data_IF_216897593465
#
_entry.id   IF_216897593465
#
_cell.length_a   1.000
_cell.length_b   1.000
_cell.length_c   1.000
_cell.angle_alpha   90.00
_cell.angle_beta   90.00
_cell.angle_gamma   90.00
#
_symmetry.space_group_name_H-M   'P 1'
#
loop_
_entity.id
_entity.type
_entity.pdbx_description
1 polymer ?
#
# COMPACT_ATOMS: atom_id res chain seq x y z
N UNK A 1 3.80 -10.18 20.99
CA UNK A 1 2.96 -11.07 21.10
C UNK A 1 1.28 -10.74 20.76
N UNK A 2 0.75 -9.98 21.87
CA UNK A 2 -0.12 -8.68 21.54
C UNK A 2 -0.37 -7.52 20.49
N UNK A 3 0.93 -7.64 19.86
CA UNK A 3 1.25 -6.70 18.84
C UNK A 3 0.83 -6.80 17.28
N UNK A 4 0.82 -8.46 17.47
CA UNK A 4 0.31 -9.02 16.22
C UNK A 4 -1.48 -8.83 16.20
N UNK A 5 -2.04 -8.86 17.31
CA UNK A 5 -3.58 -8.64 17.15
C UNK A 5 -3.96 -7.21 17.08
N UNK A 6 -3.34 -6.67 18.17
CA UNK A 6 -3.52 -5.49 17.70
C UNK A 6 -3.62 -4.74 16.23
N UNK A 7 -2.52 -4.61 15.39
CA UNK A 7 -2.18 -4.58 14.36
C UNK A 7 -3.02 -5.47 13.30
N UNK A 8 -4.18 -6.68 13.73
CA UNK A 8 -5.10 -6.98 12.53
C UNK A 8 -6.01 -6.42 13.05
N UNK A 9 -6.29 -5.47 14.15
CA UNK A 9 -7.52 -4.51 14.06
C UNK A 9 -7.18 -3.21 13.61
N UNK A 10 -6.12 -2.95 13.44
CA UNK A 10 -5.90 -1.61 13.00
C UNK A 10 -5.81 -1.75 11.40
N UNK A 11 -5.52 -2.66 10.58
CA UNK A 11 -5.84 -3.10 9.03
C UNK A 11 -7.38 -2.95 8.95
N UNK A 12 -8.26 -3.61 10.07
CA UNK A 12 -9.36 -4.00 9.61
C UNK A 12 -10.15 -2.72 9.41
N UNK A 13 -9.67 -1.87 10.52
CA UNK A 13 -9.90 -0.20 10.65
C UNK A 13 -9.54 0.21 9.41
N UNK A 14 -8.12 0.35 8.85
CA UNK A 14 -7.59 1.36 7.69
C UNK A 14 -8.41 0.52 6.25
N UNK A 15 -9.24 -0.73 6.11
CA UNK A 15 -9.75 -1.42 5.27
C UNK A 15 -10.95 -0.41 5.22
N UNK A 16 -11.52 -0.56 6.25
CA UNK A 16 -13.00 0.61 6.69
C UNK A 16 -12.92 1.72 5.96
N UNK A 17 -11.81 2.58 6.29
CA UNK A 17 -11.50 3.86 6.04
C UNK A 17 -11.45 4.52 4.48
N UNK A 18 -10.32 3.27 3.67
CA UNK A 18 -10.07 3.20 2.52
C UNK A 18 -11.48 2.88 1.77
N UNK A 19 -12.33 2.20 1.75
CA UNK A 19 -13.49 1.78 1.36
C UNK A 19 -14.38 2.99 1.35
N UNK A 20 -14.62 3.37 2.38
CA UNK A 20 -15.11 4.40 2.28
C UNK A 20 -15.22 5.71 1.54
N UNK A 21 -13.66 6.02 1.51
CA UNK A 21 -12.67 7.63 0.99
C UNK A 21 -12.52 6.84 -1.11
N UNK A 22 -12.63 5.47 -1.23
CA UNK A 22 -13.38 5.06 -2.42
C UNK A 22 -14.85 5.22 -2.92
N UNK A 23 -15.72 5.13 -1.92
CA UNK A 23 -17.12 5.46 -2.92
C UNK A 23 -17.54 6.76 -2.57
N UNK A 24 -17.06 7.37 -1.65
CA UNK A 24 -17.20 8.94 -1.41
C UNK A 24 -16.49 9.44 -3.06
N UNK A 25 -14.98 8.81 -3.01
CA UNK A 25 -14.35 9.59 -4.27
C UNK A 25 -14.85 9.24 -5.57
N UNK A 26 -15.39 7.81 -5.90
CA UNK A 26 -16.63 7.74 -6.78
C UNK A 26 -18.08 8.28 -6.69
N UNK A 27 -18.66 8.65 -5.83
CA UNK A 27 -19.60 9.49 -6.08
C UNK A 27 -19.72 10.34 -6.25
N UNK A 28 -18.45 11.23 -6.07
CA UNK A 28 -18.18 12.72 -6.31
C UNK A 28 -17.38 12.98 -8.30
N UNK A 29 -17.02 11.53 -8.38
CA UNK A 29 -16.38 11.59 -9.93
C UNK A 29 -17.10 11.69 -10.70
N UNK A 30 -18.69 10.85 -10.22
CA UNK A 30 -19.86 10.55 -10.60
C UNK A 30 -20.67 11.99 -10.90
N UNK A 31 -20.37 13.08 -10.56
CA UNK A 31 -20.64 14.53 -10.34
C UNK A 31 -20.37 15.19 -11.41
N UNK A 32 -19.04 14.92 -11.95
CA UNK A 32 -17.76 15.61 -12.82
C UNK A 32 -18.09 15.83 -13.94
N UNK A 33 -19.25 14.86 -14.58
CA UNK A 33 -19.36 14.87 -16.17
C UNK A 33 -19.78 15.79 -16.92
N UNK A 34 -19.33 17.26 -16.34
CA UNK A 34 -19.85 18.44 -16.98
C UNK A 34 -18.55 19.27 -17.75
N UNK A 35 -18.43 19.00 -18.92
CA UNK A 35 -17.70 19.60 -19.51
C UNK A 35 -15.74 19.44 -19.53
N UNK A 36 -15.58 18.29 -20.27
CA UNK A 36 -14.39 18.09 -20.50
C UNK A 36 -14.08 17.57 -21.85
N UNK A 37 -13.45 18.47 -22.75
CA UNK A 37 -12.85 18.48 -23.98
C UNK A 37 -12.72 16.61 -24.22
N UNK A 38 -12.70 16.44 -25.89
CA UNK A 38 -12.26 14.71 -26.45
C UNK A 38 -10.67 14.68 -25.71
N UNK A 39 -9.96 15.40 -25.67
CA UNK A 39 -8.45 15.11 -25.38
C UNK A 39 -8.27 14.74 -23.74
N UNK A 40 -9.05 15.61 -23.14
CA UNK A 40 -8.97 15.31 -21.74
C UNK A 40 -9.19 14.19 -21.31
N UNK A 41 -10.44 13.63 -21.90
CA UNK A 41 -11.46 12.75 -21.98
C UNK A 41 -10.27 11.38 -22.06
N UNK A 42 -9.50 11.60 -23.30
CA UNK A 42 -8.65 10.20 -23.91
C UNK A 42 -7.69 10.44 -23.22
N UNK A 43 -7.19 11.04 -22.10
CA UNK A 43 -6.18 11.41 -21.21
C UNK A 43 -6.72 10.39 -19.78
N UNK A 44 -7.62 11.07 -19.20
CA UNK A 44 -8.40 9.96 -18.47
C UNK A 44 -8.70 8.31 -18.54
N UNK A 45 -8.75 8.85 -19.80
CA UNK A 45 -9.15 6.77 -20.05
C UNK A 45 -8.26 6.02 -20.11
N UNK A 46 -6.96 6.59 -20.65
CA UNK A 46 -5.64 6.02 -20.25
C UNK A 46 -5.09 5.96 -18.91
N UNK A 47 -5.41 6.62 -18.40
CA UNK A 47 -5.26 7.05 -17.13
C UNK A 47 -5.69 5.63 -16.16
N UNK A 48 -7.23 5.69 -15.99
CA UNK A 48 -8.45 5.08 -15.78
C UNK A 48 -7.67 3.11 -15.92
N UNK A 49 -7.22 2.97 -17.23
CA UNK A 49 -6.71 1.81 -18.12
C UNK A 49 -5.53 1.93 -17.51
N UNK A 50 -4.67 1.93 -17.25
CA UNK A 50 -3.35 1.99 -16.14
C UNK A 50 -3.24 1.49 -14.71
N UNK A 51 -4.45 2.28 -14.54
CA UNK A 51 -5.07 1.87 -12.86
C UNK A 51 -5.96 0.77 -12.61
N UNK A 52 -6.12 0.68 -13.69
CA UNK A 52 -7.40 -0.85 -14.16
C UNK A 52 -6.56 -1.99 -14.18
N UNK A 53 -5.73 -2.08 -14.98
CA UNK A 53 -4.61 -3.28 -15.41
C UNK A 53 -3.82 -3.24 -14.10
N UNK A 54 -3.57 -1.94 -13.01
CA UNK A 54 -2.03 -1.82 -12.44
C UNK A 54 -3.47 -2.81 -11.23
N UNK A 55 -4.32 -2.70 -10.72
CA UNK A 55 -5.41 -3.17 -9.61
C UNK A 55 -5.37 -4.63 -10.39
N UNK A 56 -5.71 -5.04 -11.09
CA UNK A 56 -6.00 -6.78 -12.03
C UNK A 56 -4.40 -7.23 -11.42
N UNK A 57 -3.52 -6.77 -11.84
CA UNK A 57 -2.14 -7.21 -11.55
C UNK A 57 -1.62 -7.44 -10.07
N UNK A 58 -2.02 -6.50 -9.27
CA UNK A 58 -2.29 -6.35 -7.67
C UNK A 58 -3.01 -7.68 -7.20
N UNK A 59 -4.01 -7.84 -7.76
CA UNK A 59 -5.00 -8.91 -7.59
C UNK A 59 -4.54 -10.06 -7.96
N UNK A 60 -3.96 -10.31 -8.94
CA UNK A 60 -3.82 -11.43 -9.52
C UNK A 60 -2.56 -12.25 -8.25
N UNK A 61 -1.46 -11.23 -8.47
CA UNK A 61 -0.43 -11.11 -7.52
C UNK A 61 -0.51 -11.99 -6.05
N UNK A 62 -1.81 -11.26 -5.76
CA UNK A 62 -2.47 -11.56 -4.28
C UNK A 62 -3.10 -12.77 -4.21
N UNK A 63 -3.79 -13.28 -5.20
CA UNK A 63 -4.66 -14.81 -5.24
C UNK A 63 -3.33 -15.87 -5.54
N UNK A 64 -2.36 -15.55 -6.14
CA UNK A 64 -1.01 -16.32 -6.23
C UNK A 64 -0.77 -16.41 -4.87
N UNK A 65 -0.48 -15.39 -3.90
CA UNK A 65 0.21 -15.41 -2.90
C UNK A 65 -0.25 -16.33 -2.10
N UNK A 66 -1.82 -15.76 -1.86
CA UNK A 66 -2.53 -16.77 -1.01
C UNK A 66 -2.84 -17.88 -1.11
N UNK A 67 -2.63 -18.50 -2.62
CA UNK A 67 -2.69 -19.99 -2.84
C UNK A 67 -1.56 -20.98 -2.54
N UNK A 68 -0.34 -20.15 -2.67
CA UNK A 68 1.22 -20.26 -1.94
C UNK A 68 0.94 -20.69 -0.46
N UNK A 69 0.21 -19.96 0.51
CA UNK A 69 0.46 -19.82 1.74
C UNK A 69 -0.91 -21.21 1.89
N UNK A 70 -2.08 -21.44 1.37
CA UNK A 70 -2.78 -22.00 1.70
C UNK A 70 -2.32 -23.64 1.47
N UNK A 71 -1.36 -23.58 0.55
CA UNK A 71 -0.14 -25.08 0.24
C UNK A 71 -0.14 -25.09 1.47
N UNK A 72 -0.21 -26.64 2.08
CA UNK A 72 0.00 -27.34 2.94
C UNK A 72 1.86 -27.77 2.81
N UNK A 73 2.47 -27.22 3.47
CA UNK A 73 3.92 -27.26 3.98
C UNK A 73 4.44 -28.09 5.80
N UNK A 74 5.52 -28.88 5.06
CA UNK A 74 6.07 -29.74 6.55
C UNK A 74 6.44 -28.49 7.20
N UNK A 75 7.02 -27.13 7.41
CA UNK A 75 7.19 -26.19 8.15
C UNK A 75 5.90 -25.43 8.19
N UNK A 76 4.77 -26.09 8.39
CA UNK A 76 3.34 -24.90 8.85
C UNK A 76 3.56 -24.84 10.31
N UNK A 77 3.91 -25.73 11.36
CA UNK A 77 4.36 -25.54 12.53
C UNK A 77 5.10 -24.17 12.94
N UNK A 78 5.93 -24.23 12.05
CA UNK A 78 6.68 -22.63 12.53
C UNK A 78 6.26 -21.15 11.99
N UNK A 79 5.48 -21.58 10.60
CA UNK A 79 4.59 -20.26 10.18
C UNK A 79 3.60 -19.91 11.48
N UNK A 80 2.83 -21.13 11.35
CA UNK A 80 1.31 -20.50 12.37
C UNK A 80 1.43 -21.16 13.75
N UNK A 81 2.14 -20.11 14.54
CA UNK A 81 2.01 -20.74 16.43
C UNK A 81 0.48 -20.96 16.22
N UNK A 82 -0.53 -20.79 16.22
CA UNK A 82 -1.82 -21.50 16.76
C UNK A 82 -1.95 -22.99 16.89
N UNK A 83 -1.03 -23.91 15.60
CA UNK A 83 -1.21 -24.85 15.34
C UNK A 83 -0.08 -25.67 16.29
N UNK A 84 0.96 -25.34 16.93
CA UNK A 84 1.54 -26.18 17.96
C UNK A 84 1.28 -25.76 19.14
N UNK A 85 0.95 -24.31 19.27
CA UNK A 85 0.30 -24.32 20.74
C UNK A 85 -0.71 -24.91 20.91
N UNK A 86 -1.76 -25.03 20.07
CA UNK A 86 -3.04 -25.93 20.07
C UNK A 86 -3.11 -26.97 20.37
N UNK A 87 -1.62 -27.80 19.58
CA UNK A 87 -1.38 -29.34 19.36
C UNK A 87 -0.73 -29.73 21.31
N UNK A 88 -0.03 -28.66 21.76
CA UNK A 88 0.19 -28.84 23.32
C UNK A 88 -0.76 -28.64 23.92
N UNK A 89 -1.95 -27.81 24.24
CA UNK A 89 -3.09 -27.91 25.03
C UNK A 89 -4.32 -28.62 24.80
N UNK A 90 -4.13 -28.55 23.37
CA UNK A 90 -5.53 -29.60 23.05
C UNK A 90 -5.40 -30.30 21.85
N UNK A 91 -4.28 -31.68 22.01
CA UNK A 91 -3.99 -32.36 20.99
C UNK A 91 -5.41 -33.20 20.53
N UNK A 92 -6.36 -33.24 21.11
CA UNK A 92 -7.70 -33.74 20.29
C UNK A 92 -8.82 -33.17 20.22
N UNK A 93 -8.16 -31.88 19.72
CA UNK A 93 -8.93 -30.64 19.23
C UNK A 93 -8.49 -30.19 17.92
N UNK A 94 -6.90 -30.83 17.91
CA UNK A 94 -6.34 -30.30 16.57
C UNK A 94 -6.85 -31.28 15.33
N UNK A 95 -7.92 -31.12 14.59
CA UNK A 95 -8.50 -31.71 13.89
C UNK A 95 -8.13 -31.01 12.42
N UNK A 96 -8.21 -31.32 11.17
CA UNK A 96 -8.32 -31.06 9.88
C UNK A 96 -8.82 -29.75 9.76
N UNK A 97 -9.79 -29.46 10.08
CA UNK A 97 -10.56 -28.23 9.93
C UNK A 97 -9.93 -27.20 10.59
N UNK A 98 -9.50 -27.08 11.68
CA UNK A 98 -8.56 -26.24 12.59
C UNK A 98 -7.58 -26.14 12.16
N UNK A 99 -6.48 -26.91 11.52
CA UNK A 99 -5.60 -26.42 10.52
C UNK A 99 -5.89 -25.31 9.50
N UNK A 100 -7.06 -25.94 8.48
CA UNK A 100 -7.34 -25.16 7.45
C UNK A 100 -8.33 -24.01 7.75
N UNK A 101 -8.72 -23.83 9.01
CA UNK A 101 -9.19 -23.00 9.38
C UNK A 101 -8.00 -21.66 9.89
N UNK A 102 -7.20 -22.28 10.49
CA UNK A 102 -5.87 -21.24 10.90
C UNK A 102 -5.19 -20.74 9.34
N UNK A 103 -4.90 -21.88 8.41
CA UNK A 103 -4.61 -21.25 7.07
C UNK A 103 -5.30 -20.43 6.60
N UNK A 104 -6.69 -20.42 6.25
CA UNK A 104 -8.16 -19.80 5.56
C UNK A 104 -8.04 -18.13 6.58
N UNK A 105 -7.53 -17.59 7.75
CA UNK A 105 -7.31 -16.79 8.58
C UNK A 105 -6.11 -16.28 8.27
N UNK A 106 -5.31 -16.67 7.18
CA UNK A 106 -3.99 -16.11 6.62
C UNK A 106 -4.52 -15.99 5.46
N UNK A 107 -5.23 -16.19 4.45
CA UNK A 107 -5.63 -15.52 3.76
C UNK A 107 -6.36 -13.59 3.65
N UNK A 108 -7.04 -13.73 4.27
CA UNK A 108 -7.28 -11.47 4.61
C UNK A 108 -5.87 -11.29 5.00
N UNK A 109 -5.01 -11.78 5.63
CA UNK A 109 -3.86 -11.37 6.28
C UNK A 109 -2.85 -11.44 5.32
N UNK A 110 -2.67 -12.29 4.35
CA UNK A 110 -1.86 -12.37 3.15
C UNK A 110 -2.36 -10.99 2.10
N UNK A 111 -3.50 -11.16 2.04
CA UNK A 111 -3.94 -9.68 1.37
C UNK A 111 -3.55 -8.12 1.72
N UNK A 112 -3.78 -8.26 3.09
CA UNK A 112 -3.67 -6.88 4.02
C UNK A 112 -1.73 -6.96 3.89
N UNK A 113 -1.20 -8.04 3.65
CA UNK A 113 0.26 -7.88 3.89
C UNK A 113 1.29 -7.56 2.49
N UNK A 114 0.54 -7.78 1.33
CA UNK A 114 0.54 -7.06 0.01
C UNK A 114 0.49 -5.77 0.21
N UNK A 115 -0.18 -5.11 1.10
CA UNK A 115 0.14 -3.46 1.71
C UNK A 115 1.25 -3.42 2.25
N UNK A 116 2.16 -4.14 3.35
CA UNK A 116 2.93 -3.46 4.19
C UNK A 116 4.05 -4.76 3.79
N UNK A 117 4.81 -4.89 2.38
CA UNK A 117 5.88 -5.27 2.41
C UNK A 117 6.93 -5.17 3.24
N UNK A 118 7.67 -4.19 3.73
CA UNK A 118 8.38 -3.34 3.84
C UNK A 118 8.60 -3.77 5.44
N UNK A 119 7.86 -4.58 6.19
CA UNK A 119 8.08 -4.44 7.40
C UNK A 119 8.66 -6.53 7.66
N UNK A 120 7.58 -7.17 7.12
CA UNK A 120 8.33 -8.24 6.90
C UNK A 120 9.26 -8.57 6.24
N UNK A 121 9.90 -7.88 5.23
CA UNK A 121 11.15 -8.24 4.80
C UNK A 121 12.16 -8.22 5.63
N UNK A 122 11.98 -7.26 6.65
CA UNK A 122 13.43 -6.82 7.40
C UNK A 122 13.24 -7.83 8.43
N UNK A 123 12.10 -8.39 8.93
CA UNK A 123 12.22 -9.07 10.19
C UNK A 123 12.45 -11.05 9.90
N UNK A 124 12.38 -11.12 8.30
CA UNK A 124 12.52 -12.39 8.00
C UNK A 124 13.82 -12.31 7.63
N UNK A 125 14.55 -11.39 6.89
CA UNK A 125 16.03 -11.21 6.81
C UNK A 125 16.84 -11.06 7.53
N UNK A 126 16.68 -10.71 9.24
CA UNK A 126 16.97 -10.53 10.61
C UNK A 126 17.30 -11.62 10.94
N UNK A 127 16.45 -12.85 10.84
CA UNK A 127 15.98 -14.32 11.24
C UNK A 127 16.23 -14.92 11.08
N UNK A 128 16.72 -15.35 9.36
CA UNK A 128 16.54 -17.08 8.94
C UNK A 128 17.24 -16.74 8.03
N UNK A 129 18.68 -16.43 8.06
CA UNK A 129 19.66 -16.25 7.14
C UNK A 129 20.54 -17.68 6.80
N UNK A 130 20.42 -18.83 7.96
CA UNK A 130 21.05 -19.90 7.93
C UNK A 130 19.88 -21.21 7.04
N UNK A 131 19.08 -20.75 7.04
CA UNK A 131 17.68 -21.63 7.17
C UNK A 131 16.77 -21.88 5.74
N UNK A 132 16.92 -20.72 5.07
CA UNK A 132 16.35 -20.43 3.69
C UNK A 132 17.08 -20.00 2.70
N UNK A 133 17.86 -20.94 2.43
CA UNK A 133 18.85 -21.13 1.43
C UNK A 133 17.84 -21.61 0.09
N UNK A 134 16.77 -22.75 0.60
CA UNK A 134 15.49 -23.17 -0.29
C UNK A 134 14.27 -22.10 -0.43
N UNK A 135 14.31 -20.94 -0.24
CA UNK A 135 13.33 -19.75 0.17
C UNK A 135 13.48 -18.39 -0.45
N UNK A 136 14.88 -18.07 -1.33
CA UNK A 136 15.58 -17.53 -1.90
C UNK A 136 14.16 -16.66 -3.01
N UNK A 137 13.54 -17.88 -3.58
CA UNK A 137 12.26 -17.46 -4.93
C UNK A 137 11.33 -16.88 -3.91
N UNK A 138 11.40 -16.98 -3.05
CA UNK A 138 9.82 -16.36 -2.08
C UNK A 138 10.34 -15.20 -1.63
N UNK A 139 11.40 -14.83 -1.38
CA UNK A 139 11.91 -13.34 -0.69
C UNK A 139 12.47 -12.66 -1.79
N UNK A 140 12.99 -13.51 -2.99
CA UNK A 140 13.05 -12.11 -4.04
C UNK A 140 11.53 -11.79 -4.56
N UNK A 141 10.25 -12.77 -4.98
CA UNK A 141 9.32 -12.21 -5.35
C UNK A 141 8.51 -11.32 -4.27
N UNK A 142 8.88 -11.36 -2.91
CA UNK A 142 8.90 -10.31 -2.03
C UNK A 142 9.21 -9.16 -1.75
N UNK A 143 10.27 -9.39 -2.53
CA UNK A 143 10.82 -7.83 -2.89
C UNK A 143 10.74 -7.30 -4.17
N UNK A 144 10.41 -7.41 -4.94
CA UNK A 144 9.88 -7.42 -6.10
C UNK A 144 8.38 -7.23 -5.65
N UNK A 145 7.57 -7.70 -5.13
CA UNK A 145 5.85 -6.96 -5.01
C UNK A 145 6.08 -5.80 -4.18
N UNK A 146 7.20 -5.62 -2.86
CA UNK A 146 7.52 -4.59 -2.39
C UNK A 146 7.63 -3.26 -2.92
N UNK A 147 8.64 -3.58 -3.65
CA UNK A 147 9.50 -2.21 -4.65
C UNK A 147 8.17 -2.01 -5.43
N UNK A 148 7.43 -2.63 -6.10
CA UNK A 148 6.54 -2.39 -6.79
C UNK A 148 5.33 -1.27 -6.47
N UNK A 149 4.50 -2.08 -5.31
CA UNK A 149 3.68 -1.07 -4.11
C UNK A 149 4.23 -0.10 -3.75
N UNK A 150 5.68 -0.04 -3.80
CA UNK A 150 6.27 1.45 -3.04
C UNK A 150 6.33 2.33 -4.27
N UNK A 151 6.56 2.02 -5.41
CA UNK A 151 6.61 2.41 -6.81
C UNK A 151 5.53 2.85 -6.94
N UNK A 152 4.32 2.64 -6.81
CA UNK A 152 2.96 2.67 -7.31
C UNK A 152 2.62 3.63 -6.18
N UNK A 153 2.78 3.46 -5.02
CA UNK A 153 2.32 4.85 -3.81
C UNK A 153 3.02 5.62 -4.46
N UNK A 154 4.20 5.93 -4.48
CA UNK A 154 4.98 7.31 -4.28
C UNK A 154 4.96 7.87 -5.98
N UNK A 155 4.38 7.01 -6.72
CA UNK A 155 3.98 7.77 -8.10
C UNK A 155 3.14 8.28 -8.26
N UNK A 156 1.62 7.80 -7.53
CA UNK A 156 0.39 8.19 -7.55
C UNK A 156 0.23 9.10 -6.21
N UNK A 157 1.22 9.41 -5.47
CA UNK A 157 1.40 10.82 -4.72
C UNK A 157 1.94 11.37 -5.00
N UNK A 158 3.33 11.31 -5.85
CA UNK A 158 4.11 12.67 -6.68
C UNK A 158 2.57 12.84 -7.72
N UNK A 159 1.97 12.14 -8.61
CA UNK A 159 0.89 12.69 -9.82
C UNK A 159 0.04 13.57 -9.32
N UNK A 160 -0.88 13.44 -7.91
CA UNK A 160 -1.46 14.32 -7.10
C UNK A 160 -1.19 15.59 -7.06
N UNK A 161 -0.06 15.60 -6.13
CA UNK A 161 0.81 16.53 -6.12
C UNK A 161 1.24 17.62 -6.99
N UNK A 162 1.65 16.75 -7.90
CA UNK A 162 1.65 17.72 -9.40
C UNK A 162 0.36 18.39 -9.69
N UNK A 163 -0.91 17.36 -9.83
CA UNK A 163 -1.73 17.99 -10.32
C UNK A 163 -2.82 19.28 -9.38
N UNK A 164 -2.36 18.84 -8.07
CA UNK A 164 -2.77 20.31 -6.88
C UNK A 164 -2.16 21.28 -8.23
N UNK A 165 -0.22 21.49 -8.14
CA UNK A 165 0.41 22.64 -8.79
C UNK A 165 -0.27 23.02 -9.75
N UNK A 166 -0.42 22.15 -10.74
CA UNK A 166 -1.21 22.57 -12.15
C UNK A 166 -2.29 23.76 -11.74
N UNK A 167 -3.72 22.70 -10.64
CA UNK A 167 -4.74 23.63 -11.03
C UNK A 167 -4.19 24.86 -10.40
N UNK A 168 -3.59 24.91 -9.25
CA UNK A 168 -3.27 26.53 -9.03
C UNK A 168 -2.57 27.12 -10.26
N UNK A 169 -1.54 26.60 -10.58
CA UNK A 169 -1.30 27.18 -12.00
C UNK A 169 -2.05 27.88 -12.92
N UNK A 170 -2.39 27.29 -13.68
CA UNK A 170 -4.23 27.25 -14.33
C UNK A 170 -4.89 28.28 -14.07
N UNK A 171 -5.54 27.99 -12.28
CA UNK A 171 -6.21 29.44 -12.13
C UNK A 171 -5.09 30.70 -12.24
N UNK A 172 -4.04 30.74 -11.84
CA UNK A 172 -3.84 31.84 -12.10
C UNK A 172 -3.65 32.61 -13.91
N UNK A 173 -3.78 31.80 -14.82
CA UNK A 173 -3.92 32.44 -15.60
C UNK A 173 -5.52 32.61 -16.18
N UNK A 174 -6.37 32.25 -15.38
CA UNK A 174 -8.13 32.72 -15.81
C UNK A 174 -8.57 34.14 -15.68
N UNK A 175 -8.65 34.91 -16.47
CA UNK A 175 -9.24 36.50 -16.48
C UNK A 175 -10.43 36.32 -15.93
N UNK A 176 -10.31 36.64 -14.67
CA UNK A 176 -11.47 36.63 -14.18
C UNK A 176 -11.97 38.74 -12.97
N UNK A 177 -11.41 39.41 -13.99
CA UNK A 177 -11.46 40.57 -13.59
C UNK A 177 -12.92 40.81 -14.44
N UNK A 178 -13.68 40.28 -15.18
CA UNK A 178 -14.68 40.85 -15.70
C UNK A 178 -15.48 39.84 -14.92
N UNK A 179 -15.65 39.30 -13.40
CA UNK A 179 -16.57 38.19 -12.81
C UNK A 179 -17.37 38.98 -12.35
N UNK A 180 -18.72 38.34 -11.64
CA UNK A 180 -19.34 39.22 -10.81
C UNK A 180 -18.90 38.74 -9.21
N UNK A 181 -18.64 40.23 -8.25
CA UNK A 181 -18.51 39.87 -7.07
C UNK A 181 -18.37 38.63 -6.54
N UNK A 182 -19.71 37.80 -6.28
CA UNK A 182 -20.07 36.98 -5.25
C UNK A 182 -18.89 35.63 -6.24
N UNK A 183 -18.62 35.60 -7.85
CA UNK A 183 -17.77 34.63 -7.93
C UNK A 183 -16.14 35.28 -8.04
N UNK A 184 -15.81 36.64 -7.84
CA UNK A 184 -14.35 36.90 -7.85
C UNK A 184 -14.47 36.54 -6.05
N UNK A 185 -14.93 36.55 -5.18
CA UNK A 185 -14.89 36.07 -4.11
C UNK A 185 -14.88 34.03 -3.45
N UNK A 186 -15.59 33.75 -4.30
CA UNK A 186 -15.36 32.34 -4.52
C UNK A 186 -14.17 31.89 -5.11
N UNK A 187 -13.64 32.71 -6.22
CA UNK A 187 -12.42 32.47 -6.59
C UNK A 187 -11.20 32.46 -5.57
N UNK A 188 -11.35 33.89 -5.10
CA UNK A 188 -10.41 34.48 -4.63
C UNK A 188 -9.88 33.09 -3.05
N UNK A 189 -11.22 32.47 -2.24
CA UNK A 189 -10.84 32.00 -1.75
C UNK A 189 -10.12 30.37 -2.30
N UNK A 190 -10.83 29.82 -3.31
CA UNK A 190 -10.42 28.78 -4.27
C UNK A 190 -8.81 29.21 -4.22
N UNK A 191 -8.39 30.09 -4.44
CA UNK A 191 -6.62 30.25 -5.12
C UNK A 191 -5.91 30.35 -4.08
N UNK A 192 -6.61 30.94 -2.60
CA UNK A 192 -5.78 31.03 -1.24
C UNK A 192 -5.58 29.23 -1.03
N UNK A 193 -6.74 28.29 -1.39
CA UNK A 193 -6.76 27.21 -1.06
C UNK A 193 -5.90 26.29 -1.30
N UNK A 194 -6.14 26.71 -2.86
CA UNK A 194 -5.16 25.73 -3.91
C UNK A 194 -3.33 26.24 -3.68
N UNK A 195 -3.25 27.37 -3.40
CA UNK A 195 -1.84 28.23 -2.67
C UNK A 195 -1.18 26.94 -2.17
N UNK A 196 -1.86 26.36 -1.24
CA UNK A 196 -0.95 25.15 -0.61
C UNK A 196 -1.40 24.12 -1.79
N UNK A 197 0.24 23.20 -2.18
CA UNK A 197 -0.08 22.37 -2.75
C UNK A 197 -0.06 21.17 -1.84
N UNK A 198 -1.61 20.46 -2.39
CA UNK A 198 -1.77 19.33 -1.77
C UNK A 198 -1.06 18.15 -1.41
N UNK A 199 -0.88 17.79 -0.58
CA UNK A 199 0.23 16.57 -0.01
C UNK A 199 -0.35 15.78 0.67
N UNK A 200 -0.36 14.29 0.36
CA UNK A 200 -1.03 13.11 0.98
C UNK A 200 0.33 13.28 2.22
N UNK A 201 0.26 13.83 3.22
CA UNK A 201 0.91 13.55 4.52
C UNK A 201 0.84 12.30 5.06
N UNK A 202 1.89 11.73 5.37
CA UNK A 202 1.56 10.19 6.17
C UNK A 202 2.02 10.80 7.74
N UNK A 203 2.65 11.75 8.05
CA UNK A 203 3.30 12.58 9.02
C UNK A 203 3.75 13.77 8.47
N UNK A 204 3.63 14.72 9.93
CA UNK A 204 4.42 16.39 10.03
C UNK A 204 5.47 16.87 8.40
N UNK A 205 6.50 15.69 8.72
CA UNK A 205 7.67 15.56 8.41
C UNK A 205 7.90 14.91 6.73
N UNK A 206 6.36 13.60 6.59
CA UNK A 206 6.77 12.97 5.50
C UNK A 206 5.47 12.60 4.69
N UNK A 207 5.69 12.82 3.33
CA UNK A 207 4.75 13.49 2.08
C UNK A 207 5.09 12.10 1.40
N UNK A 208 3.61 11.58 0.79
CA UNK A 208 3.35 10.16 0.33
C UNK A 208 3.98 11.04 -1.42
N UNK A 209 5.09 10.91 -1.44
CA UNK A 209 5.77 11.47 -2.96
C UNK A 209 7.06 10.45 -3.63
N UNK A 210 8.24 10.83 -4.59
CA UNK A 210 9.02 10.37 -4.72
C UNK A 210 10.26 10.08 -3.74
N UNK A 211 10.17 11.81 -2.42
CA UNK A 211 11.04 11.84 -1.53
C UNK A 211 10.81 10.70 -0.86
N UNK A 212 9.71 10.18 -0.21
CA UNK A 212 9.62 9.35 0.58
C UNK A 212 10.16 7.91 0.03
N UNK A 213 9.79 7.44 -1.31
CA UNK A 213 10.18 6.32 -1.52
C UNK A 213 11.54 6.36 -1.92
N UNK A 214 12.58 7.37 -1.85
CA UNK A 214 14.24 7.31 -2.06
C UNK A 214 14.50 6.99 -0.43
N UNK A 215 13.80 7.82 0.36
CA UNK A 215 14.07 7.67 1.85
C UNK A 215 14.17 6.45 2.48
N UNK A 216 12.77 5.83 2.04
CA UNK A 216 12.57 4.51 2.69
C UNK A 216 13.99 3.42 2.10
N UNK A 217 14.00 3.37 0.91
CA UNK A 217 14.99 2.40 -0.21
C UNK A 217 16.39 2.97 0.85
N UNK A 218 16.92 4.15 0.67
CA UNK A 218 17.65 4.61 1.67
C UNK A 218 18.08 4.00 2.91
N UNK A 219 17.15 3.82 3.84
CA UNK A 219 17.18 3.17 5.22
C UNK A 219 17.14 1.74 4.56
N UNK A 220 16.34 1.04 3.91
CA UNK A 220 16.75 -0.14 3.69
C UNK A 220 18.19 -0.84 3.22
N UNK A 221 18.50 -0.09 2.79
CA UNK A 221 20.30 -0.06 2.43
C UNK A 221 21.54 -0.15 3.34
N UNK A 222 20.87 0.80 4.61
CA UNK A 222 21.62 1.59 5.71
C UNK A 222 21.27 0.64 6.37
N UNK A 223 20.66 -0.51 6.90
CA UNK A 223 20.10 -1.57 7.82
C UNK A 223 20.57 -2.74 7.13
N UNK A 224 21.00 -3.05 6.04
CA UNK A 224 21.82 -4.10 5.49
C UNK A 224 22.94 -4.03 5.33
N UNK A 225 23.54 -2.77 4.87
CA UNK A 225 25.01 -2.55 5.22
C UNK A 225 25.49 -2.88 6.68
N UNK A 226 25.01 -2.28 7.63
CA UNK A 226 25.57 -2.09 9.32
C UNK A 226 25.15 -3.92 9.46
N UNK A 227 23.75 -4.30 9.05
CA UNK A 227 23.63 -6.22 9.42
C UNK A 227 25.32 -7.05 8.47
N UNK A 228 25.60 -6.85 7.49
CA UNK A 228 26.15 -7.19 6.82
C UNK A 228 27.77 -7.14 7.66
N UNK A 229 27.81 -5.73 8.52
CA UNK A 229 28.97 -5.87 8.53
C UNK A 229 29.02 -6.33 10.25
N UNK A 230 27.71 -6.66 11.33
CA UNK A 230 27.79 -6.95 11.90
C UNK A 230 28.32 -8.52 12.11
N UNK A 231 27.47 -9.38 10.81
CA UNK A 231 27.56 -10.52 10.45
C UNK A 231 29.31 -11.30 10.59
N UNK A 232 29.65 -10.26 9.85
CA UNK A 232 31.57 -10.60 9.97
C UNK A 232 31.79 -10.53 11.07
N UNK A 233 31.49 -9.94 12.12
CA UNK A 233 32.57 -9.64 13.33
C UNK A 233 31.82 -10.73 14.25
N UNK A 234 30.90 -11.80 13.87
CA UNK A 234 30.90 -13.12 14.64
C UNK A 234 31.24 -14.08 14.15
#
# INVERSE_FOLDING_TARGET
MYIVSLYVLLCMFSLYDSSTLFITSTENLSSWKVFVNEEIRNQYNRELFHATVYMAVIFCLGFITCFFYVVPTEQDGRIYFAIPISAMYFPNYINFFFVWCCRAAFIPAAYLSIVQPTLRIMYCWIHFQDILADQYPRIILLGISAFVVLFGLSKTGQEVEDMSSDIFDISLHVDWCDWNEANKKMYLMLLINTQKQFKIKYSDNISLNYQMGVEIVKTFFSIISVMSKLQKQL
#
